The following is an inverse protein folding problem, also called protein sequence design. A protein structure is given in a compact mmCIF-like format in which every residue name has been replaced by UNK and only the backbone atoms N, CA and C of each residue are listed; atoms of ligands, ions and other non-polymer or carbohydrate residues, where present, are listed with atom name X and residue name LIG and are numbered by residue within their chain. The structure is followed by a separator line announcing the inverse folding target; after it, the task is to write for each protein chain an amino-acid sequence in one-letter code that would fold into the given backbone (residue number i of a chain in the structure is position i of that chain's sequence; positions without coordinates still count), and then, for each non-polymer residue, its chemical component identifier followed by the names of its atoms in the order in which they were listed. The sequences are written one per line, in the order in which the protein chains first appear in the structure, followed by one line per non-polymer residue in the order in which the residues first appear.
data_IF_068387819661
#
_entry.id   IF_068387819661
#
_cell.length_a   1.000
_cell.length_b   1.000
_cell.length_c   1.000
_cell.angle_alpha   90.00
_cell.angle_beta   90.00
_cell.angle_gamma   90.00
#
_symmetry.space_group_name_H-M   'P 1'
#
loop_
_entity.id
_entity.type
_entity.pdbx_description
1 polymer ?
#
# COMPACT_ATOMS: atom_id res chain seq x y z
N UNK A 1 27.06 -9.46 -12.62
CA UNK A 1 25.82 -10.16 -12.18
C UNK A 1 25.43 -11.63 -13.46
N UNK A 2 25.98 -11.16 -14.69
CA UNK A 2 26.13 -12.26 -15.67
C UNK A 2 26.52 -13.17 -15.64
N UNK A 3 27.73 -14.03 -14.84
CA UNK A 3 28.15 -14.55 -14.74
C UNK A 3 27.75 -15.75 -13.80
N UNK A 4 26.63 -15.71 -13.40
CA UNK A 4 26.29 -17.14 -12.56
C UNK A 4 25.29 -17.54 -13.78
N UNK A 5 25.29 -17.35 -15.08
CA UNK A 5 24.38 -18.44 -16.06
C UNK A 5 25.30 -19.00 -16.69
N UNK A 6 27.18 -18.75 -16.64
CA UNK A 6 27.28 -19.66 -16.96
C UNK A 6 27.55 -21.13 -16.28
N UNK A 7 26.99 -21.73 -15.67
CA UNK A 7 26.73 -23.08 -14.54
C UNK A 7 26.50 -23.76 -15.79
N UNK A 8 26.63 -23.80 -17.11
CA UNK A 8 26.42 -25.26 -18.10
C UNK A 8 27.99 -25.72 -18.34
N UNK A 9 29.10 -25.20 -17.53
CA UNK A 9 30.59 -25.51 -18.19
C UNK A 9 31.31 -26.67 -17.11
N UNK A 10 30.70 -27.20 -16.04
CA UNK A 10 30.79 -28.72 -16.28
C UNK A 10 29.94 -28.53 -14.62
N UNK A 11 29.70 -30.08 -14.79
CA UNK A 11 29.24 -31.12 -13.69
C UNK A 11 29.30 -30.46 -11.74
N UNK A 12 30.63 -30.29 -12.14
CA UNK A 12 31.20 -29.86 -10.71
C UNK A 12 30.86 -28.33 -10.32
N UNK A 13 30.99 -27.63 -11.21
CA UNK A 13 30.89 -26.18 -10.85
C UNK A 13 29.12 -26.41 -10.58
N UNK A 14 28.42 -26.79 -11.10
CA UNK A 14 26.80 -27.13 -11.17
C UNK A 14 26.65 -27.81 -9.63
N UNK A 15 27.40 -28.80 -9.03
CA UNK A 15 27.52 -29.06 -7.97
C UNK A 15 27.52 -28.42 -6.75
N UNK A 16 29.02 -27.85 -6.71
CA UNK A 16 29.74 -27.08 -5.58
C UNK A 16 28.67 -25.54 -5.78
N UNK A 17 28.27 -25.12 -6.74
CA UNK A 17 27.20 -23.94 -6.58
C UNK A 17 25.96 -24.38 -5.97
N UNK A 18 25.67 -25.77 -5.98
CA UNK A 18 24.10 -26.13 -5.79
C UNK A 18 23.89 -26.88 -4.47
N UNK A 19 24.87 -27.73 -4.52
CA UNK A 19 24.94 -29.44 -3.36
C UNK A 19 26.16 -28.54 -2.24
N UNK A 20 26.23 -28.00 -1.03
CA UNK A 20 26.69 -27.97 0.13
C UNK A 20 26.85 -29.30 0.99
N UNK A 21 25.89 -30.20 0.65
CA UNK A 21 26.69 -31.65 1.16
C UNK A 21 25.26 -32.37 0.61
N UNK A 22 25.29 -32.61 -0.28
CA UNK A 22 24.20 -33.67 -1.09
C UNK A 22 24.13 -35.13 0.29
N UNK A 23 22.84 -35.39 1.19
CA UNK A 23 23.80 -36.73 1.66
C UNK A 23 23.16 -37.98 0.26
N UNK A 24 24.94 -38.98 1.25
CA UNK A 24 25.03 -39.98 0.03
C UNK A 24 23.97 -40.61 -0.50
N UNK A 25 22.38 -40.49 0.75
CA UNK A 25 21.84 -41.87 0.35
C UNK A 25 20.62 -41.26 -0.09
N UNK A 26 20.04 -40.34 -0.25
CA UNK A 26 19.22 -39.15 -0.99
C UNK A 26 19.16 -40.10 -2.40
N UNK A 27 18.08 -40.69 -2.45
CA UNK A 27 17.29 -40.85 -3.77
C UNK A 27 17.26 -40.17 -4.95
N UNK A 28 17.40 -39.00 -4.75
CA UNK A 28 17.40 -37.79 -5.68
C UNK A 28 18.72 -37.80 -5.94
N UNK A 29 18.75 -38.38 -7.47
CA UNK A 29 20.19 -38.92 -8.36
C UNK A 29 20.77 -37.14 -9.14
N UNK A 30 20.04 -36.46 -9.47
CA UNK A 30 19.68 -35.20 -10.34
C UNK A 30 19.46 -34.07 -9.94
N UNK A 31 18.75 -34.25 -8.92
CA UNK A 31 17.74 -33.18 -8.67
C UNK A 31 17.09 -32.36 -7.17
N UNK A 32 16.88 -31.15 -7.34
CA UNK A 32 16.58 -30.34 -5.90
C UNK A 32 15.34 -31.10 -5.30
N UNK A 33 15.89 -31.46 -3.93
CA UNK A 33 14.93 -32.25 -3.06
C UNK A 33 13.71 -31.17 -2.79
N UNK A 34 12.67 -31.51 -3.88
CA UNK A 34 10.92 -30.52 -3.27
C UNK A 34 11.19 -30.64 -2.08
N UNK A 35 10.56 -29.19 -1.17
CA UNK A 35 10.32 -28.80 -0.67
C UNK A 35 9.21 -27.97 -0.40
N UNK A 36 7.95 -29.12 -0.47
CA UNK A 36 6.37 -28.34 -0.14
C UNK A 36 6.02 -27.62 0.40
N UNK A 37 7.00 -27.46 1.55
CA UNK A 37 6.40 -26.36 2.99
C UNK A 37 6.91 -25.16 2.56
N UNK A 38 7.71 -24.87 1.84
CA UNK A 38 8.61 -23.54 1.15
C UNK A 38 8.18 -23.30 -0.10
N UNK A 39 7.90 -23.84 -1.58
CA UNK A 39 8.27 -23.37 -2.42
C UNK A 39 6.67 -23.93 -3.16
N UNK A 40 6.05 -24.41 -1.82
CA UNK A 40 4.58 -25.50 -2.81
C UNK A 40 3.68 -24.31 -3.52
N UNK A 41 2.70 -24.73 -3.89
CA UNK A 41 1.98 -23.58 -4.79
C UNK A 41 1.22 -22.76 -4.10
N UNK A 42 0.43 -23.77 -2.77
CA UNK A 42 -0.33 -23.02 -1.97
C UNK A 42 0.31 -22.24 -1.36
N UNK A 43 1.70 -22.26 -0.98
CA UNK A 43 2.41 -21.41 0.48
C UNK A 43 2.35 -19.91 -1.10
N UNK A 44 2.80 -20.07 -1.92
CA UNK A 44 3.33 -18.65 -2.84
C UNK A 44 1.85 -18.37 -3.01
N UNK A 45 0.72 -18.93 -3.63
CA UNK A 45 -0.41 -17.84 -3.55
C UNK A 45 -1.20 -17.62 -2.48
N UNK A 46 -0.89 -18.45 -0.87
CA UNK A 46 -1.09 -17.72 0.40
C UNK A 46 -0.44 -16.65 0.00
N UNK A 47 0.83 -16.56 0.19
CA UNK A 47 2.15 -15.32 0.53
C UNK A 47 1.62 -13.99 -0.80
N UNK A 48 0.78 -14.77 -1.53
CA UNK A 48 0.97 -13.22 -2.75
C UNK A 48 -0.70 -12.63 -2.23
N UNK A 49 -1.28 -13.53 -2.08
CA UNK A 49 -2.64 -13.16 -1.48
C UNK A 49 -3.05 -12.11 -0.03
N UNK A 50 -2.14 -12.72 0.28
CA UNK A 50 -1.25 -11.95 2.27
C UNK A 50 -0.97 -11.03 2.19
N UNK A 51 0.30 -10.82 1.32
CA UNK A 51 0.77 -9.42 0.78
C UNK A 51 0.05 -8.36 0.08
N UNK A 52 -0.73 -8.65 -0.75
CA UNK A 52 -1.73 -7.77 -1.60
C UNK A 52 -2.97 -7.26 -0.57
N UNK A 53 -3.54 -7.88 0.28
CA UNK A 53 -4.60 -7.47 0.91
C UNK A 53 -3.91 -7.47 2.35
N UNK A 54 -2.74 -6.78 2.95
CA UNK A 54 -2.00 -6.20 3.96
C UNK A 54 -1.70 -5.33 3.05
N UNK A 55 -1.44 -4.85 2.10
CA UNK A 55 -1.29 -3.50 1.33
C UNK A 55 -2.37 -2.83 1.30
N UNK A 56 -3.92 -3.51 0.79
CA UNK A 56 -4.72 -2.74 0.92
C UNK A 56 -5.48 -2.05 2.37
N UNK A 57 -5.16 -3.17 3.30
CA UNK A 57 -5.24 -2.58 4.62
C UNK A 57 -4.51 -1.14 5.02
N UNK A 58 -3.60 -1.21 4.73
CA UNK A 58 -2.32 -0.22 5.09
C UNK A 58 -2.67 1.23 4.58
N UNK A 59 -3.26 0.81 2.97
CA UNK A 59 -3.66 2.11 1.73
C UNK A 59 -4.66 2.78 2.53
N UNK A 60 -5.80 1.63 3.19
CA UNK A 60 -7.04 2.37 3.75
C UNK A 60 -7.94 2.76 4.74
N UNK A 61 -6.89 2.08 5.91
CA UNK A 61 -6.87 1.96 7.27
C UNK A 61 -5.94 2.13 7.83
N UNK A 62 -5.38 3.35 7.75
CA UNK A 62 -4.41 3.43 8.72
C UNK A 62 -4.67 3.14 10.37
N UNK A 63 -6.18 3.18 10.74
CA UNK A 63 -5.69 2.66 12.14
C UNK A 63 -5.73 1.15 12.69
N UNK A 64 -5.78 0.40 11.25
CA UNK A 64 -5.89 -0.91 11.61
C UNK A 64 -4.07 -1.23 10.82
N UNK A 65 -3.45 -0.27 10.41
CA UNK A 65 -1.87 -0.62 9.65
C UNK A 65 -1.07 -1.31 10.68
N UNK A 66 -1.11 -0.68 11.79
CA UNK A 66 -0.10 -1.22 12.95
C UNK A 66 -0.65 -3.11 13.18
N UNK A 67 -1.49 -3.13 13.13
CA UNK A 67 -1.98 -4.55 13.52
C UNK A 67 -1.46 -5.62 12.09
N UNK A 68 -1.76 -4.95 10.70
CA UNK A 68 -1.19 -5.14 9.75
C UNK A 68 0.38 -5.51 9.54
N UNK A 69 0.96 -4.75 10.20
CA UNK A 69 2.41 -4.17 10.02
C UNK A 69 3.20 -5.78 11.46
N UNK A 70 2.21 -5.56 12.39
CA UNK A 70 2.96 -6.97 13.27
C UNK A 70 2.88 -8.49 12.67
N UNK A 71 1.36 -8.37 11.81
CA UNK A 71 1.22 -9.84 11.15
C UNK A 71 2.19 -9.70 9.95
N UNK A 72 2.83 -9.39 9.45
CA UNK A 72 3.78 -9.27 8.56
C UNK A 72 5.13 -8.86 9.16
N UNK A 73 5.51 -9.13 9.93
CA UNK A 73 6.65 -8.85 10.64
C UNK A 73 6.33 -10.12 11.38
N UNK A 74 5.65 -10.99 11.96
CA UNK A 74 5.47 -12.41 12.64
C UNK A 74 5.73 -13.39 11.45
N UNK A 75 5.05 -13.35 10.27
CA UNK A 75 5.05 -14.08 8.78
C UNK A 75 6.71 -14.25 8.60
N UNK A 76 7.08 -13.09 8.62
CA UNK A 76 8.56 -12.48 8.08
C UNK A 76 9.64 -13.23 9.02
N UNK A 77 9.25 -13.26 10.28
CA UNK A 77 10.36 -13.93 11.26
C UNK A 77 10.14 -15.70 10.65
N UNK A 78 8.72 -15.59 10.71
CA UNK A 78 8.21 -17.44 11.30
C UNK A 78 9.08 -17.68 9.51
N UNK A 79 9.01 -17.35 8.50
CA UNK A 79 9.71 -17.41 6.87
C UNK A 79 11.23 -17.98 7.14
N UNK A 80 11.60 -16.91 7.99
CA UNK A 80 12.96 -16.56 8.31
C UNK A 80 13.59 -17.67 9.37
N UNK A 81 13.03 -18.00 10.33
CA UNK A 81 12.99 -18.89 11.35
C UNK A 81 13.06 -20.11 10.64
N UNK A 82 12.23 -21.02 9.72
CA UNK A 82 11.73 -22.05 8.47
C UNK A 82 13.26 -22.05 8.05
N UNK A 83 13.69 -20.99 7.31
CA UNK A 83 14.57 -21.65 6.81
C UNK A 83 16.38 -21.71 7.72
N UNK A 84 16.16 -21.11 8.63
CA UNK A 84 17.57 -20.95 9.74
C UNK A 84 17.33 -22.17 9.97
N UNK A 85 16.19 -23.16 10.40
CA UNK A 85 16.06 -24.59 10.79
C UNK A 85 16.17 -25.56 9.61
N UNK A 86 15.68 -25.41 7.63
CA UNK A 86 16.06 -25.92 7.56
C UNK A 86 17.52 -25.74 6.37
N UNK A 87 18.44 -25.00 7.41
CA UNK A 87 19.91 -24.55 7.29
C UNK A 87 20.54 -25.46 8.28
N UNK A 88 20.13 -25.67 9.20
CA UNK A 88 20.45 -26.99 10.13
C UNK A 88 20.32 -28.24 9.95
N UNK A 89 19.70 -28.68 9.48
CA UNK A 89 18.90 -29.85 8.95
C UNK A 89 19.89 -30.03 7.83
N UNK A 90 20.35 -29.44 7.02
CA UNK A 90 21.27 -29.66 5.23
C UNK A 90 20.19 -29.73 4.53
N UNK A 91 18.79 -29.08 4.76
CA UNK A 91 17.66 -29.60 3.98
C UNK A 91 17.67 -28.27 2.78
N UNK A 92 18.02 -27.30 3.04
CA UNK A 92 18.34 -26.18 2.20
C UNK A 92 18.82 -26.37 0.99
N UNK A 93 18.05 -25.94 -0.38
CA UNK A 93 18.53 -25.73 -1.58
C UNK A 93 18.91 -23.72 -1.78
N UNK A 94 19.61 -23.60 -2.45
CA UNK A 94 19.79 -22.07 -2.78
C UNK A 94 18.98 -21.58 -3.06
N UNK A 95 18.12 -22.40 -3.88
CA UNK A 95 16.60 -21.41 -4.65
C UNK A 95 15.56 -21.50 -3.45
N UNK A 96 15.36 -22.23 -2.71
CA UNK A 96 14.04 -22.28 -1.73
C UNK A 96 15.31 -20.84 -0.88
N UNK A 97 16.27 -20.65 -0.60
CA UNK A 97 17.01 -19.43 0.15
C UNK A 97 16.79 -18.41 -0.44
N UNK A 98 17.09 -17.89 -1.74
CA UNK A 98 16.61 -17.13 -2.80
C UNK A 98 15.18 -16.26 -2.70
N UNK A 99 14.21 -17.43 -2.81
CA UNK A 99 12.46 -18.10 -2.98
C UNK A 99 12.30 -16.82 -1.39
N UNK A 100 12.90 -17.49 -0.34
CA UNK A 100 12.68 -16.64 0.98
C UNK A 100 13.32 -15.35 1.00
N UNK A 101 14.12 -15.15 0.51
CA UNK A 101 14.67 -13.69 0.62
C UNK A 101 13.79 -12.79 0.06
N UNK A 102 13.18 -13.50 -1.49
CA UNK A 102 12.44 -12.30 -2.50
C UNK A 102 11.17 -12.25 -1.78
N UNK A 103 10.44 -13.51 -1.11
CA UNK A 103 9.39 -13.12 -0.52
C UNK A 103 9.57 -12.36 0.30
N UNK A 104 10.58 -12.32 1.53
CA UNK A 104 10.99 -11.56 3.00
C UNK A 104 10.69 -9.91 2.18
N UNK A 105 11.68 -10.10 1.01
CA UNK A 105 11.99 -8.54 0.38
C UNK A 105 10.33 -8.10 -0.44
N UNK A 106 9.60 -8.69 -0.18
CA UNK A 106 8.28 -8.04 -1.03
C UNK A 106 8.16 -6.61 -0.29
N UNK A 107 7.40 -5.92 -1.63
CA UNK A 107 7.21 -4.22 -1.60
C UNK A 107 6.47 -3.80 -0.51
N UNK A 108 5.68 -4.68 0.37
CA UNK A 108 5.04 -4.72 1.56
C UNK A 108 6.33 -4.43 2.45
N UNK A 109 7.15 -5.46 2.89
CA UNK A 109 8.02 -5.22 3.52
C UNK A 109 8.90 -4.18 3.18
N UNK A 110 9.35 -3.83 2.14
CA UNK A 110 10.43 -3.24 2.18
C UNK A 110 9.62 -1.41 2.27
N UNK A 111 8.08 -1.18 1.88
CA UNK A 111 7.57 -0.20 2.78
C UNK A 111 7.53 -0.49 3.87
N UNK A 112 7.44 -1.21 5.07
CA UNK A 112 7.18 -1.17 6.39
C UNK A 112 8.49 -0.36 7.07
N UNK A 113 9.51 -0.76 6.57
CA UNK A 113 11.07 -1.17 6.93
C UNK A 113 11.64 0.17 6.75
N UNK A 114 10.89 0.98 5.19
CA UNK A 114 11.26 2.05 5.11
C UNK A 114 10.57 2.85 6.16
N UNK A 115 9.03 2.53 6.09
CA UNK A 115 8.12 3.58 6.85
C UNK A 115 8.81 3.57 8.13
N UNK A 116 9.30 2.42 9.16
CA UNK A 116 9.80 2.48 10.22
C UNK A 116 10.97 2.81 10.16
N UNK A 117 12.06 2.96 9.29
CA UNK A 117 13.43 3.83 9.33
C UNK A 117 13.01 5.34 9.18
N UNK A 118 12.13 5.99 8.65
CA UNK A 118 12.02 7.16 7.69
C UNK A 118 11.06 7.69 9.58
N UNK A 119 10.11 6.94 9.95
CA UNK A 119 9.24 7.42 11.01
C UNK A 119 10.85 7.77 12.58
N UNK A 120 11.53 6.97 12.31
CA UNK A 120 12.25 6.97 13.61
C UNK A 120 13.39 8.03 12.99
N UNK A 121 13.85 8.10 11.62
CA UNK A 121 15.04 9.70 11.96
C UNK A 121 14.65 10.76 11.67
N UNK A 122 12.83 10.27 11.49
CA UNK A 122 12.02 11.76 11.36
C UNK A 122 11.37 12.56 12.62
N UNK A 123 11.51 11.52 13.79
CA UNK A 123 10.91 11.59 15.08
C UNK A 123 11.26 12.10 16.06
N UNK A 124 12.68 13.12 15.34
CA UNK A 124 12.80 14.63 16.78
C UNK A 124 12.03 15.15 16.78
N UNK A 125 10.91 15.44 16.02
CA UNK A 125 9.95 16.30 15.88
C UNK A 125 8.74 16.02 17.21
N UNK A 126 8.80 16.56 18.11
CA UNK A 126 7.71 15.93 19.04
C UNK A 126 5.95 16.08 18.57
N UNK A 127 5.98 16.43 17.53
CA UNK A 127 4.76 17.04 17.00
C UNK A 127 4.00 15.65 15.78
N UNK A 128 4.34 14.59 16.58
CA UNK A 128 3.59 13.61 15.78
C UNK A 128 1.82 13.19 15.86
N UNK A 129 1.47 13.34 15.12
CA UNK A 129 -0.13 12.83 14.55
C UNK A 129 -0.61 13.02 13.25
N UNK A 130 -0.28 13.65 12.71
CA UNK A 130 -1.26 13.78 11.22
C UNK A 130 0.00 14.61 10.36
N UNK A 131 0.62 15.38 10.45
CA UNK A 131 1.26 16.20 9.43
C UNK A 131 2.85 15.27 8.62
N UNK A 132 3.43 14.76 9.75
CA UNK A 132 4.28 13.70 9.01
C UNK A 132 3.67 12.60 8.23
N UNK A 133 2.77 12.10 7.93
CA UNK A 133 1.81 11.29 7.01
C UNK A 133 1.94 12.99 5.67
N UNK A 134 1.26 13.70 5.60
CA UNK A 134 1.20 14.40 4.61
C UNK A 134 2.74 14.41 3.75
N UNK A 135 3.60 14.62 4.41
CA UNK A 135 4.86 15.29 4.15
C UNK A 135 5.86 14.13 3.75
N UNK A 136 5.66 12.88 4.43
CA UNK A 136 6.12 11.52 3.72
C UNK A 136 5.62 11.18 2.72
N UNK A 137 4.30 11.52 1.96
CA UNK A 137 3.59 11.11 0.80
C UNK A 137 4.65 11.44 -0.55
N UNK A 138 4.95 13.17 0.52
CA UNK A 138 6.19 13.52 -0.50
C UNK A 138 7.35 12.89 -1.26
N UNK A 139 8.11 12.69 0.15
CA UNK A 139 9.76 12.11 0.03
C UNK A 139 9.93 10.63 -0.66
N UNK A 140 8.51 9.99 -0.60
CA UNK A 140 9.00 8.65 -1.52
C UNK A 140 8.98 8.36 -2.74
N UNK A 141 8.90 9.38 -3.79
CA UNK A 141 8.96 9.48 -4.71
C UNK A 141 10.36 8.81 -5.79
N UNK A 142 11.54 9.10 -4.82
CA UNK A 142 12.56 8.53 -5.09
C UNK A 142 13.20 7.51 -5.19
N UNK A 143 12.24 6.72 -4.16
CA UNK A 143 13.02 4.99 -3.89
C UNK A 143 12.13 3.80 -4.66
N UNK A 144 10.76 4.38 -5.66
CA UNK A 144 10.21 3.81 -6.29
C UNK A 144 10.69 3.76 -7.80
N UNK A 145 11.77 4.34 -8.49
CA UNK A 145 12.68 4.00 -8.86
C UNK A 145 13.26 2.64 -9.68
N UNK A 146 13.84 1.89 -8.04
CA UNK A 146 14.04 0.70 -8.26
C UNK A 146 13.92 -0.60 -8.88
N UNK A 147 12.16 -0.74 -8.74
CA UNK A 147 11.80 -1.81 -8.99
C UNK A 147 11.34 -1.45 -11.12
N UNK A 148 11.97 -0.56 -11.64
CA UNK A 148 11.77 0.23 -13.12
C UNK A 148 12.94 -0.21 -13.79
N UNK A 149 14.32 -0.22 -12.88
CA UNK A 149 15.17 -0.62 -13.52
C UNK A 149 15.86 -2.44 -13.63
N UNK A 150 14.78 -3.04 -12.75
CA UNK A 150 14.41 -4.25 -13.20
C UNK A 150 13.75 -5.12 -13.87
N UNK A 151 12.98 -4.26 -15.00
CA UNK A 151 12.22 -4.58 -15.96
C UNK A 151 13.00 -4.70 -17.23
N UNK A 152 14.23 -4.49 -17.16
CA UNK A 152 14.99 -4.12 -18.63
C UNK A 152 15.29 -5.72 -19.74
N UNK A 153 15.43 -7.07 -18.55
CA UNK A 153 16.17 -7.50 -18.86
C UNK A 153 14.72 -8.84 -19.22
N UNK A 154 13.82 -9.12 -18.08
CA UNK A 154 12.99 -9.84 -18.27
C UNK A 154 11.79 -9.79 -19.26
N UNK A 155 11.36 -9.20 -20.11
CA UNK A 155 11.15 -9.20 -21.47
C UNK A 155 11.33 -10.06 -22.44
N UNK A 156 12.36 -10.89 -22.38
CA UNK A 156 12.35 -11.62 -23.83
C UNK A 156 12.32 -13.24 -23.52
N UNK A 157 11.38 -13.71 -22.25
CA UNK A 157 11.35 -14.95 -21.79
C UNK A 157 10.05 -15.42 -21.85
N UNK A 158 9.09 -14.19 -22.45
CA UNK A 158 7.32 -15.16 -22.76
C UNK A 158 6.54 -13.41 -23.41
N UNK A 159 6.29 -14.02 -24.61
CA UNK A 159 5.08 -12.63 -25.43
C UNK A 159 3.98 -12.04 -24.51
N UNK A 160 3.43 -13.36 -24.21
CA UNK A 160 2.06 -13.37 -23.54
C UNK A 160 1.77 -12.96 -21.95
N UNK A 161 2.74 -13.42 -21.52
CA UNK A 161 3.15 -12.88 -19.89
C UNK A 161 3.83 -11.47 -19.61
N UNK A 162 4.15 -10.73 -20.58
CA UNK A 162 5.07 -9.45 -21.14
C UNK A 162 4.14 -8.18 -21.29
N UNK A 163 3.11 -8.94 -21.81
CA UNK A 163 1.62 -8.16 -22.52
C UNK A 163 0.99 -8.22 -20.87
N UNK A 164 0.92 -9.53 -20.61
CA UNK A 164 -0.05 -8.83 -18.98
C UNK A 164 0.43 -8.11 -18.23
N UNK A 165 1.85 -8.13 -17.84
CA UNK A 165 2.64 -7.12 -16.91
C UNK A 165 2.57 -5.20 -17.78
N UNK A 166 2.81 -5.30 -18.81
CA UNK A 166 2.89 -3.94 -19.80
C UNK A 166 1.82 -3.43 -19.67
N UNK A 167 0.47 -3.96 -19.80
CA UNK A 167 -0.95 -3.61 -19.88
C UNK A 167 -1.18 -2.64 -18.72
N UNK A 168 -1.02 -3.38 -17.08
CA UNK A 168 -0.95 -2.36 -16.31
C UNK A 168 -0.32 -1.47 -15.89
N UNK A 169 1.13 -1.42 -16.33
CA UNK A 169 1.80 -0.03 -16.47
C UNK A 169 1.77 1.22 -17.42
N UNK A 170 1.66 0.35 -18.52
CA UNK A 170 0.93 1.44 -19.87
C UNK A 170 0.01 1.85 -19.52
N UNK A 171 -1.17 1.74 -18.78
CA UNK A 171 -2.57 1.90 -18.94
C UNK A 171 -2.52 3.25 -17.30
N UNK A 172 -1.71 2.94 -16.74
CA UNK A 172 -1.63 3.72 -15.30
C UNK A 172 -0.62 5.04 -15.66
N UNK A 173 0.06 4.58 -16.55
CA UNK A 173 1.44 5.99 -17.25
C UNK A 173 0.32 6.93 -17.84
N UNK A 174 -0.71 6.48 -19.00
CA UNK A 174 -1.37 7.41 -19.88
C UNK A 174 -2.27 7.69 -18.42
N UNK A 175 -2.78 7.02 -17.74
CA UNK A 175 -4.06 7.90 -16.66
C UNK A 175 -2.61 9.01 -16.31
N UNK A 176 -1.51 8.42 -15.78
CA UNK A 176 -0.42 9.38 -15.21
C UNK A 176 -0.62 10.79 -15.80
N UNK A 177 -0.48 10.37 -17.00
CA UNK A 177 -0.14 11.52 -17.76
C UNK A 177 -1.40 12.38 -17.71
N UNK A 178 -2.57 12.26 -18.51
CA UNK A 178 -3.56 12.60 -18.60
C UNK A 178 -4.03 13.44 -17.62
N UNK A 179 -4.13 12.43 -16.05
CA UNK A 179 -3.98 13.38 -14.75
C UNK A 179 -3.19 14.53 -14.71
N UNK A 180 -1.71 14.50 -15.26
CA UNK A 180 -0.93 15.65 -14.96
C UNK A 180 -1.65 16.83 -16.13
N UNK A 181 -1.98 16.16 -17.36
CA UNK A 181 -2.55 17.70 -18.26
C UNK A 181 -3.47 18.00 -17.99
N UNK A 182 -5.02 17.27 -16.86
CA UNK A 182 -5.68 17.89 -16.45
C UNK A 182 -5.21 19.03 -15.34
N UNK A 183 -4.32 18.61 -14.34
CA UNK A 183 -4.13 19.13 -13.38
C UNK A 183 -2.85 20.03 -13.56
N UNK A 184 -2.18 20.51 -14.78
CA UNK A 184 -1.82 21.44 -14.79
C UNK A 184 -1.59 23.27 -14.51
N UNK A 185 -2.88 23.08 -13.94
CA UNK A 185 -3.52 24.79 -14.29
C UNK A 185 -2.66 24.67 -11.84
N UNK A 186 -3.15 23.91 -11.48
CA UNK A 186 -3.10 23.51 -10.00
C UNK A 186 -1.20 23.15 -9.74
N UNK A 187 -0.97 22.40 -10.51
CA UNK A 187 0.60 22.31 -10.30
C UNK A 187 1.54 23.45 -10.73
N UNK A 188 1.34 24.84 -11.94
CA UNK A 188 2.06 25.16 -11.93
C UNK A 188 1.42 26.46 -12.17
N UNK A 189 1.41 27.03 -11.02
CA UNK A 189 0.63 28.61 -10.77
C UNK A 189 1.67 29.53 -11.75
N UNK A 190 0.64 30.66 -12.50
CA UNK A 190 1.45 31.20 -13.46
C UNK A 190 2.13 32.42 -12.82
N UNK A 191 2.44 32.60 -11.59
CA UNK A 191 3.16 33.49 -11.06
C UNK A 191 4.63 32.93 -10.20
N UNK A 192 4.86 31.18 -10.54
CA UNK A 192 5.77 30.86 -10.05
C UNK A 192 6.52 30.62 -11.34
N UNK A 193 7.88 30.52 -11.10
CA UNK A 193 9.23 30.00 -12.26
C UNK A 193 8.93 28.70 -12.13
N UNK A 194 9.02 28.20 -13.66
CA UNK A 194 9.30 26.82 -13.70
C UNK A 194 9.84 25.87 -13.31
N UNK A 195 9.64 24.98 -11.93
CA UNK A 195 10.20 24.35 -11.00
C UNK A 195 9.57 22.73 -11.22
N UNK A 196 9.92 21.49 -11.74
CA UNK A 196 9.16 20.83 -11.66
C UNK A 196 9.27 20.50 -10.08
N UNK A 197 8.53 20.39 -9.33
CA UNK A 197 8.59 20.15 -7.77
C UNK A 197 8.14 18.66 -8.02
N UNK A 198 8.61 17.56 -8.08
CA UNK A 198 8.21 16.39 -7.71
C UNK A 198 6.81 15.66 -6.62
N UNK A 199 7.68 16.41 -5.53
CA UNK A 199 6.64 16.26 -4.61
C UNK A 199 5.37 17.38 -4.54
N UNK A 200 5.37 18.30 -5.13
CA UNK A 200 3.89 18.60 -5.12
C UNK A 200 3.30 17.89 -6.07
N UNK A 201 3.86 17.82 -7.23
CA UNK A 201 2.92 16.51 -8.35
C UNK A 201 2.45 15.81 -7.79
N UNK A 202 2.57 14.87 -7.35
CA UNK A 202 2.75 13.63 -6.12
C UNK A 202 1.57 13.55 -5.55
N UNK A 203 1.60 14.77 -4.49
CA UNK A 203 0.53 15.61 -3.52
C UNK A 203 -0.49 15.70 -4.23
N UNK A 204 -0.83 16.58 -5.00
CA UNK A 204 -1.35 16.93 -5.66
C UNK A 204 -2.63 16.21 -6.85
N UNK A 205 -1.49 15.05 -7.44
CA UNK A 205 -1.98 13.80 -8.02
C UNK A 205 -2.78 12.32 -6.84
N UNK A 206 -1.78 12.36 -5.98
CA UNK A 206 -2.61 12.00 -4.72
C UNK A 206 -3.57 11.94 -4.16
N UNK A 207 -4.03 13.46 -4.16
CA UNK A 207 -5.58 14.13 -3.81
C UNK A 207 -6.35 13.44 -4.53
N UNK A 208 -6.01 13.86 -5.63
CA UNK A 208 -7.71 14.15 -6.92
C UNK A 208 -7.87 12.59 -7.47
N UNK A 209 -5.98 12.13 -7.31
CA UNK A 209 -6.94 10.65 -8.54
C UNK A 209 -5.78 9.38 -7.13
N UNK A 210 -6.41 9.07 -5.92
CA UNK A 210 -5.81 7.98 -4.94
C UNK A 210 -5.84 6.61 -5.89
N UNK A 211 -6.85 6.34 -6.91
CA UNK A 211 -6.64 5.16 -7.69
C UNK A 211 -5.28 4.73 -8.52
N UNK A 212 -4.60 6.04 -8.66
CA UNK A 212 -3.15 6.38 -9.77
C UNK A 212 -1.97 5.61 -8.53
N UNK A 213 -2.30 6.01 -7.65
CA UNK A 213 -1.33 5.82 -6.06
C UNK A 213 -1.51 4.64 -5.83
N UNK A 214 -2.44 4.21 -5.51
CA UNK A 214 -2.54 2.60 -5.26
C UNK A 214 -1.97 1.74 -6.29
N UNK A 215 -2.71 2.09 -7.78
CA UNK A 215 -1.67 1.16 -8.65
C UNK A 215 -0.44 1.43 -8.68
N UNK A 216 0.41 2.57 -8.70
CA UNK A 216 1.56 2.54 -9.03
C UNK A 216 2.89 1.95 -7.99
N UNK A 217 1.86 2.61 -6.35
CA UNK A 217 2.39 1.85 -5.11
C UNK A 217 2.34 0.05 -4.80
N UNK A 218 1.23 0.13 -5.13
CA UNK A 218 0.71 -1.18 -4.64
C UNK A 218 0.78 -2.24 -5.58
N UNK A 219 -0.55 -1.84 -6.43
CA UNK A 219 -0.81 -2.83 -7.50
C UNK A 219 0.79 -3.57 -8.89
N UNK A 220 1.09 -2.43 -9.12
CA UNK A 220 2.22 -2.67 -10.24
C UNK A 220 3.32 -3.45 -9.56
N UNK A 221 4.23 -3.08 -8.43
CA UNK A 221 4.81 -3.71 -7.44
C UNK A 221 4.26 -4.65 -7.10
N UNK A 222 3.46 -5.13 -6.86
CA UNK A 222 2.98 -6.60 -6.53
C UNK A 222 2.90 -7.30 -7.66
N UNK A 223 2.20 -7.20 -8.57
CA UNK A 223 1.83 -7.88 -9.88
C UNK A 223 3.64 -8.03 -10.43
N UNK A 224 4.39 -7.81 -10.64
CA UNK A 224 5.64 -7.55 -10.77
C UNK A 224 6.73 -8.43 -9.98
N UNK A 225 6.58 -8.43 -8.89
CA UNK A 225 7.15 -9.30 -8.01
C UNK A 225 6.32 -11.26 -7.58
N UNK A 226 5.24 -10.77 -8.08
CA UNK A 226 4.45 -12.32 -8.33
C UNK A 226 5.17 -12.99 -9.88
N UNK A 227 4.90 -12.47 -10.54
CA UNK A 227 5.63 -12.12 -12.15
C UNK A 227 6.86 -12.96 -12.32
N UNK A 228 7.89 -11.94 -10.71
CA UNK A 228 9.26 -12.82 -11.25
C UNK A 228 9.70 -13.73 -10.63
N UNK A 229 8.47 -14.18 -9.13
CA UNK A 229 8.29 -15.65 -8.74
C UNK A 229 8.38 -16.46 -9.18
N UNK A 230 6.79 -16.52 -10.10
CA UNK A 230 6.44 -17.30 -10.89
C UNK A 230 7.30 -18.24 -12.30
N UNK A 231 7.94 -16.62 -13.02
CA UNK A 231 9.05 -17.05 -14.01
C UNK A 231 10.39 -17.82 -13.38
N UNK A 232 10.56 -17.61 -11.89
CA UNK A 232 11.70 -18.32 -11.46
C UNK A 232 10.99 -19.40 -10.79
N UNK A 233 9.78 -20.02 -10.67
CA UNK A 233 9.34 -21.31 -10.40
C UNK A 233 8.95 -22.09 -11.88
N UNK A 234 8.97 -21.49 -12.45
CA UNK A 234 8.48 -22.32 -13.99
C UNK A 234 9.40 -22.63 -14.33
N UNK A 235 11.20 -21.97 -14.50
CA UNK A 235 12.53 -22.32 -15.06
C UNK A 235 13.02 -22.93 -14.53
N UNK A 236 12.59 -22.97 -13.04
CA UNK A 236 13.62 -24.01 -11.92
C UNK A 236 12.68 -25.37 -11.78
N UNK A 237 11.30 -25.43 -12.76
CA UNK A 237 10.62 -26.74 -12.42
C UNK A 237 10.08 -27.01 -10.48
N UNK A 238 10.35 -25.78 -9.79
CA UNK A 238 10.08 -25.70 -8.39
C UNK A 238 8.31 -25.82 -8.08
N UNK A 239 8.29 -27.48 -7.12
CA UNK A 239 6.68 -27.56 -7.11
C UNK A 239 5.89 -28.20 -8.10
N UNK A 240 6.33 -29.17 -8.65
CA UNK A 240 5.41 -29.81 -9.18
C UNK A 240 5.30 -31.25 -8.56
N UNK A 241 5.72 -31.36 -7.10
CA UNK A 241 5.13 -32.05 -6.46
C UNK A 241 3.64 -31.90 -5.95
N UNK A 242 2.57 -32.54 -6.30
CA UNK A 242 1.34 -32.35 -5.95
C UNK A 242 0.67 -32.79 -4.45
N UNK A 243 1.84 -33.29 -3.34
CA UNK A 243 2.16 -33.44 -2.43
C UNK A 243 1.02 -32.22 -1.48
N UNK A 244 -0.07 -32.61 -1.24
CA UNK A 244 -0.26 -31.68 0.11
C UNK A 244 0.55 -31.61 1.19
N UNK A 245 0.69 -30.72 1.79
CA UNK A 245 1.98 -31.02 2.64
C UNK A 245 1.24 -30.16 3.73
N UNK A 246 1.60 -30.09 4.89
CA UNK A 246 0.72 -29.58 6.44
C UNK A 246 1.07 -27.77 6.07
N UNK A 247 2.76 -27.74 5.67
CA UNK A 247 2.99 -26.28 5.81
C UNK A 247 2.06 -25.67 4.79
N UNK A 248 1.59 -26.07 3.52
CA UNK A 248 0.77 -25.56 2.76
C UNK A 248 -0.18 -24.73 3.10
N UNK A 249 -1.00 -26.47 4.19
CA UNK A 249 -2.52 -26.13 4.67
C UNK A 249 -2.26 -24.74 5.52
N UNK A 250 -1.13 -24.97 6.77
CA UNK A 250 -1.13 -23.81 7.16
C UNK A 250 -0.47 -22.42 7.18
N UNK A 251 -0.06 -22.58 5.61
CA UNK A 251 0.10 -20.80 4.97
C UNK A 251 -1.30 -20.48 4.81
N UNK A 252 -2.32 -21.35 4.41
CA UNK A 252 -3.80 -20.79 3.69
C UNK A 252 -4.02 -20.42 5.05
N UNK A 253 -4.58 -20.79 6.26
CA UNK A 253 -5.18 -20.59 7.06
C UNK A 253 -4.27 -19.14 7.79
N UNK A 254 -2.75 -18.55 7.80
CA UNK A 254 -2.17 -17.78 8.05
C UNK A 254 -2.50 -16.39 6.91
N UNK A 255 -3.19 -16.58 5.88
CA UNK A 255 -3.92 -16.03 4.57
C UNK A 255 -5.48 -15.64 5.33
N UNK A 256 -6.23 -16.24 6.39
CA UNK A 256 -7.30 -15.83 6.43
C UNK A 256 -7.69 -14.95 6.64
N UNK A 257 -6.94 -14.41 8.18
CA UNK A 257 -7.70 -12.93 8.59
C UNK A 257 -7.51 -11.84 7.55
N UNK A 258 -5.89 -10.94 7.07
CA UNK A 258 -6.18 -10.65 6.23
C UNK A 258 -7.15 -10.46 4.99
N UNK A 259 -7.77 -11.65 4.45
CA UNK A 259 -8.59 -11.79 3.54
C UNK A 259 -10.23 -11.25 4.36
N UNK A 260 -10.29 -12.10 5.11
CA UNK A 260 -11.45 -11.45 6.22
C UNK A 260 -11.74 -10.09 6.44
N UNK A 261 -10.53 -9.26 6.96
CA UNK A 261 -10.40 -7.65 7.07
C UNK A 261 -10.82 -7.13 5.85
N UNK A 262 -9.90 -7.76 4.84
CA UNK A 262 -10.48 -6.93 3.47
C UNK A 262 -11.77 -6.96 3.27
N UNK A 263 -12.10 -8.11 3.39
CA UNK A 263 -13.53 -8.36 2.74
C UNK A 263 -14.76 -7.45 3.64
N UNK A 264 -14.00 -7.17 4.93
CA UNK A 264 -14.91 -6.63 5.77
C UNK A 264 -14.98 -4.80 5.35
N UNK A 265 -14.03 -4.30 4.65
CA UNK A 265 -13.45 -3.25 4.17
C UNK A 265 -14.03 -3.21 2.99
N UNK A 266 -14.97 -4.36 2.14
CA UNK A 266 -15.60 -4.03 1.20
C UNK A 266 -16.28 -2.91 0.50
N UNK A 267 -17.35 -2.60 1.38
CA UNK A 267 -18.29 -1.58 1.62
C UNK A 267 -17.72 -0.45 1.34
N UNK A 268 -16.81 -0.32 1.84
CA UNK A 268 -15.88 1.16 1.93
C UNK A 268 -15.04 0.68 1.19
N UNK A 269 -14.47 0.06 0.47
CA UNK A 269 -13.85 0.46 -0.55
C UNK A 269 -14.67 0.33 -2.25
N UNK A 270 -16.16 0.17 -1.91
CA UNK A 270 -16.88 -0.07 -3.04
C UNK A 270 -17.25 0.95 -3.03
N UNK A 271 -17.63 1.93 -2.24
CA UNK A 271 -18.38 3.30 -1.93
C UNK A 271 -17.10 4.09 -2.31
N UNK A 272 -15.79 3.83 -2.09
CA UNK A 272 -14.82 4.89 -2.54
C UNK A 272 -13.99 5.04 -4.00
N UNK A 273 -14.10 3.04 -4.91
CA UNK A 273 -14.16 3.04 -6.14
C UNK A 273 -15.37 3.65 -6.68
N UNK A 274 -16.33 3.66 -6.01
CA UNK A 274 -17.77 4.65 -6.78
C UNK A 274 -17.35 6.20 -6.93
N UNK A 275 -16.71 6.36 -6.29
CA UNK A 275 -15.84 8.37 -6.04
C UNK A 275 -15.19 8.13 -6.85
N UNK A 276 -14.47 7.32 -7.51
CA UNK A 276 -13.37 7.60 -8.97
C UNK A 276 -14.39 8.71 -9.72
N UNK A 277 -13.52 9.70 -10.15
CA UNK A 277 -14.08 10.88 -10.87
C UNK A 277 -14.59 10.03 -12.06
N UNK A 278 -13.34 9.14 -12.88
CA UNK A 278 -13.81 8.43 -14.19
C UNK A 278 -14.84 7.70 -14.08
N UNK A 279 -15.42 6.61 -12.91
CA UNK A 279 -16.29 5.94 -12.39
C UNK A 279 -17.71 6.94 -12.59
N UNK A 280 -17.39 7.96 -11.38
CA UNK A 280 -18.68 9.00 -11.81
C UNK A 280 -18.98 9.80 -13.05
N UNK A 281 -17.93 9.84 -14.11
CA UNK A 281 -18.30 10.24 -15.81
C UNK A 281 -18.80 8.69 -16.46
N UNK A 282 -18.32 7.93 -16.57
CA UNK A 282 -19.28 6.75 -16.94
C UNK A 282 -20.12 6.29 -16.52
N UNK A 283 -20.34 5.94 -15.08
CA UNK A 283 -22.02 5.71 -14.96
C UNK A 283 -22.58 7.06 -14.84
N UNK A 284 -22.53 8.24 -15.30
CA UNK A 284 -22.97 9.58 -15.70
C UNK A 284 -23.19 9.08 -17.13
N UNK A 285 -22.64 8.62 -17.86
CA UNK A 285 -22.76 8.20 -19.74
C UNK A 285 -23.92 6.68 -19.71
N UNK A 286 -23.83 6.06 -18.36
CA UNK A 286 -24.14 4.59 -18.86
C UNK A 286 -25.71 4.71 -18.15
N UNK A 287 -25.75 5.74 -17.16
CA UNK A 287 -27.17 5.90 -16.71
C UNK A 287 -28.10 6.91 -17.15
N UNK A 288 -28.56 6.67 -18.17
CA UNK A 288 -29.69 8.17 -18.93
C UNK A 288 -29.90 7.96 -18.25
N UNK A 289 -29.88 10.14 -18.31
CA UNK A 289 -31.11 10.83 -17.36
C UNK A 289 -31.84 10.57 -16.91
N UNK A 290 -32.44 9.93 -16.17
CA UNK A 290 -33.78 9.24 -15.85
C UNK A 290 -34.49 10.19 -15.68
N UNK A 291 -34.97 11.13 -16.36
CA UNK A 291 -36.04 12.01 -16.22
C UNK A 291 -36.47 12.31 -14.99
N UNK A 292 -35.88 13.15 -13.87
CA UNK A 292 -35.97 13.15 -12.82
C UNK A 292 -37.22 13.87 -12.50
N UNK A 293 -38.72 13.44 -13.13
CA UNK A 293 -40.13 13.93 -12.90
C UNK A 293 -39.99 14.75 -11.70
N UNK A 294 -39.96 16.38 -11.64
CA UNK A 294 -39.76 17.21 -10.80
C UNK A 294 -40.75 16.30 -9.67
N UNK A 295 -40.08 15.97 -8.47
CA UNK A 295 -41.04 15.64 -7.85
C UNK A 295 -41.40 16.66 -6.89
N UNK A 296 -42.73 17.30 -7.37
CA UNK A 296 -43.26 18.44 -6.14
C UNK A 296 -43.14 17.98 -4.92
N UNK A 297 -42.42 18.40 -4.21
CA UNK A 297 -42.13 18.45 -3.18
C UNK A 297 -43.33 19.70 -2.94
N UNK A 298 -44.81 19.15 -2.19
CA UNK A 298 -45.89 20.35 -2.00
C UNK A 298 -45.11 20.67 -1.10
N UNK A 299 -44.08 21.90 -1.07
CA UNK A 299 -44.40 22.92 0.22
C UNK A 299 -45.34 22.63 1.02
N UNK A 300 -45.75 21.92 2.21
CA UNK A 300 -46.66 22.80 3.05
C UNK A 300 -45.88 24.08 3.44
N UNK A 301 -45.82 25.07 2.71
CA UNK A 301 -46.27 26.83 3.30
C UNK A 301 -47.06 26.37 4.19
N UNK A 302 -46.74 25.99 5.50
CA UNK A 302 -47.38 26.12 6.89
C UNK A 302 -46.10 26.91 8.04
N UNK A 303 -46.24 27.81 8.70
CA UNK A 303 -45.94 28.16 9.94
C UNK A 303 -44.61 28.75 9.40
N UNK A 304 -44.04 29.48 9.26
CA UNK A 304 -42.80 30.68 9.57
C UNK A 304 -43.22 32.01 9.27
N UNK A 305 -44.15 32.40 8.77
CA UNK A 305 -44.33 34.00 9.01
C UNK A 305 -45.05 34.64 10.11
N UNK A 306 -43.86 34.31 11.62
CA UNK A 306 -44.41 35.01 12.70
C UNK A 306 -42.59 34.96 13.33
N UNK A 307 -41.70 35.01 12.64
CA UNK A 307 -40.83 36.44 13.05
C UNK A 307 -40.50 37.27 12.45
N UNK A 308 -41.29 37.86 12.59
CA UNK A 308 -41.28 39.23 12.63
C UNK A 308 -39.85 40.37 13.21
N UNK A 309 -39.11 40.46 12.34
CA UNK A 309 -38.89 42.11 12.57
C UNK A 309 -38.33 42.07 14.04
N UNK A 310 -37.22 42.35 14.48
CA UNK A 310 -36.30 43.35 15.58
C UNK A 310 -35.10 43.89 14.99
N UNK A 311 -34.51 44.72 14.95
CA UNK A 311 -33.73 45.60 14.72
C UNK A 311 -33.27 45.50 16.40
N UNK A 312 -32.61 45.75 16.60
CA UNK A 312 -31.69 45.91 17.70
C UNK A 312 -29.97 45.61 17.90
N UNK A 313 -29.07 46.33 18.06
CA UNK A 313 -27.81 46.03 18.63
C UNK A 313 -27.57 44.79 19.67
N UNK A 314 -28.10 43.57 19.65
CA UNK A 314 -27.77 42.58 20.42
C UNK A 314 -27.14 41.51 19.96
N UNK A 315 -25.67 41.00 20.69
CA UNK A 315 -24.71 40.04 20.69
C UNK A 315 -25.56 38.62 19.96
N UNK A 316 -25.44 37.68 19.23
CA UNK A 316 -26.05 37.06 18.88
C UNK A 316 -25.97 36.08 20.11
N UNK A 317 -26.92 35.37 20.46
CA UNK A 317 -27.06 34.36 21.26
C UNK A 317 -27.39 33.27 20.25
N UNK A 318 -27.06 32.37 21.25
CA UNK A 318 -27.13 30.73 19.95
C UNK A 318 -27.61 29.78 20.74
N UNK A 319 -28.67 29.32 20.72
CA UNK A 319 -29.23 28.49 21.60
C UNK A 319 -28.76 27.32 20.59
N UNK A 320 -28.00 26.22 21.33
CA UNK A 320 -27.35 24.82 20.92
C UNK A 320 -28.28 24.01 21.85
N UNK A 321 -29.20 23.08 21.14
CA UNK A 321 -30.15 22.08 21.86
C UNK A 321 -28.90 21.15 21.71
N UNK A 322 -29.10 20.94 23.59
CA UNK A 322 -28.55 19.76 24.22
C UNK A 322 -29.76 18.44 23.74
N UNK A 323 -29.35 17.73 23.00
CA UNK A 323 -29.69 16.46 22.32
C UNK A 323 -29.47 14.78 23.54
N UNK A 324 -29.04 15.39 24.63
CA UNK A 324 -28.83 14.68 25.64
C UNK A 324 -29.78 14.79 26.31
N UNK A 325 -30.67 15.73 26.87
CA UNK A 325 -31.18 16.40 27.91
C UNK A 325 -32.55 16.91 27.74
N UNK A 326 -32.24 16.95 26.38
CA UNK A 326 -33.66 17.92 25.77
C UNK A 326 -34.36 19.17 26.30
N UNK A 327 -33.43 20.04 26.56
CA UNK A 327 -33.89 20.98 27.06
C UNK A 327 -33.00 21.83 26.13
N UNK A 328 -33.43 23.07 26.32
CA UNK A 328 -32.65 24.06 25.59
C UNK A 328 -31.58 24.95 27.21
N UNK A 329 -30.93 24.94 26.31
CA UNK A 329 -29.48 25.86 27.50
C UNK A 329 -28.69 26.64 26.59
N UNK A 330 -29.22 28.23 27.13
CA UNK A 330 -29.07 29.61 26.90
C UNK A 330 -27.28 29.68 26.94
N UNK A 331 -26.39 29.70 26.25
CA UNK A 331 -24.92 29.48 26.95
C UNK A 331 -24.69 31.56 26.79
N UNK A 332 -24.35 32.13 27.64
CA UNK A 332 -23.78 33.14 27.32
C UNK A 332 -22.25 33.26 27.27
N UNK A 333 -21.78 34.14 26.18
CA UNK A 333 -20.51 33.71 25.76
C UNK A 333 -19.57 34.80 26.66
N UNK A 334 -19.03 33.37 27.60
CA UNK A 334 -17.84 33.65 28.26
C UNK A 334 -17.04 34.31 27.70
N UNK A 335 -16.65 35.51 27.86
CA UNK A 335 -15.12 36.76 27.40
C UNK A 335 -14.06 35.43 27.37
N UNK A 336 -13.35 35.05 26.36
CA UNK A 336 -12.44 34.63 26.00
C UNK A 336 -11.02 36.07 25.92
N UNK A 337 -10.56 36.51 27.42
CA UNK A 337 -9.65 37.38 27.47
C UNK A 337 -8.70 36.49 27.21
N UNK A 338 -7.76 37.37 25.69
CA UNK A 338 -6.39 36.89 24.82
C UNK A 338 -5.72 37.68 26.31
N UNK A 339 -5.25 37.07 26.73
CA UNK A 339 -3.92 37.70 27.57
C UNK A 339 -2.71 37.65 26.56
N UNK A 340 -2.12 38.73 26.07
CA UNK A 340 -1.15 39.27 25.37
C UNK A 340 0.28 38.23 25.61
N UNK A 341 0.98 37.64 24.90
CA UNK A 341 1.86 37.17 24.64
C UNK A 341 2.61 37.46 25.75
N UNK A 342 3.47 36.34 26.84
CA UNK A 342 4.88 36.59 27.36
C UNK A 342 5.61 36.32 26.88
N UNK A 343 6.48 37.15 26.47
CA UNK A 343 7.95 37.35 25.73
C UNK A 343 8.64 36.08 27.25
N UNK A 344 9.09 34.91 26.21
CA UNK A 344 10.25 34.30 26.95
C UNK A 344 11.30 34.65 26.84
N UNK A 345 12.20 35.75 27.67
CA UNK A 345 13.19 36.08 27.39
C UNK A 345 14.26 35.08 27.63
N UNK A 346 14.99 33.84 26.66
CA UNK A 346 15.73 33.35 27.17
C UNK A 346 17.29 33.91 27.20
N UNK A 347 17.68 33.73 28.51
CA UNK A 347 19.08 34.20 29.69
C UNK A 347 19.87 33.16 29.17
N UNK A 348 21.30 33.12 28.69
CA UNK A 348 22.19 32.54 28.45
C UNK A 348 22.92 32.48 29.80
N UNK A 349 22.89 30.84 30.21
CA UNK A 349 23.54 30.42 31.65
C UNK A 349 25.07 30.14 30.85
N UNK A 350 25.70 31.43 31.70
CA UNK A 350 26.98 31.10 31.55
C UNK A 350 27.58 30.09 32.28
N UNK A 351 28.45 28.97 31.91
CA UNK A 351 29.03 28.26 33.12
C UNK A 351 30.27 28.15 33.20
N UNK A 352 30.58 28.72 34.34
CA UNK A 352 31.82 28.85 35.06
C UNK A 352 32.21 27.75 35.56
#
# INVERSE_FOLDING_TARGET
MVDFLNLTVGTDAYIAAYCLNPPSDDSCSFGYCDNPDIAGPLVRISTYVTNFCLSIILFYSPEDAQMAMWSQLLTMFSMLLTVAISITQKSLSRLYSLLAVVISGSPLSLYLVLYSVISSVLSDRTDFAQRSCDELYGSMTAIYIIPILFFHDEFKVSGWFGVLLIMPMVSTGLAWLIALVLQRKNIWPSHERWRPHLGRIWSITGRHYSFIHFMLIVLIPTLYWITVIEISCVIFSAGQGNVLSFGQVLTVFVALPPIITVLQLWPKLFAWFKQLSWVRRLIRYWIPARVSKPVRTSTFDSVDTLISHRDHDGKPEFDVLDLTTGALKTYEPHEIDYEEGIDIEEKPVSLA
#
